data_IF_482834630393
#
_entry.id   IF_482834630393
#
_cell.length_a   1.000
_cell.length_b   1.000
_cell.length_c   1.000
_cell.angle_alpha   90.00
_cell.angle_beta   90.00
_cell.angle_gamma   90.00
#
_symmetry.space_group_name_H-M   'P 1'
#
loop_
_entity.id
_entity.type
_entity.pdbx_description
1 polymer ?
#
# COMPACT_ATOMS: atom_id res chain seq x y z
N UNK A 1 -73.35 -36.23 27.42
CA UNK A 1 -72.30 -35.38 27.11
C UNK A 1 -71.65 -36.04 26.41
N UNK A 2 -71.60 -35.23 24.98
CA UNK A 2 -70.90 -35.84 23.74
C UNK A 2 -69.77 -34.03 23.42
N UNK A 3 -68.69 -34.98 23.00
CA UNK A 3 -67.35 -34.73 21.97
C UNK A 3 -66.26 -35.31 21.98
N UNK A 4 -65.70 -36.40 21.55
CA UNK A 4 -65.23 -36.56 20.06
C UNK A 4 -63.93 -35.60 20.31
N UNK A 5 -62.53 -36.31 19.70
CA UNK A 5 -62.27 -36.39 18.71
C UNK A 5 -60.34 -35.65 18.76
N UNK A 6 -59.38 -36.25 18.36
CA UNK A 6 -59.00 -37.33 16.80
C UNK A 6 -57.65 -37.19 17.28
N UNK A 7 -57.07 -38.71 16.97
CA UNK A 7 -55.69 -38.67 16.87
C UNK A 7 -54.80 -37.98 15.40
N UNK A 8 -53.37 -38.26 15.76
CA UNK A 8 -52.45 -37.95 14.69
C UNK A 8 -51.14 -38.00 15.12
N UNK A 9 -50.23 -39.82 15.11
CA UNK A 9 -49.55 -39.70 13.93
C UNK A 9 -48.73 -38.63 13.62
N UNK A 10 -47.38 -38.78 14.02
CA UNK A 10 -46.04 -37.82 13.43
C UNK A 10 -45.14 -39.34 12.71
N UNK A 11 -45.29 -38.98 11.57
CA UNK A 11 -44.57 -39.27 10.55
C UNK A 11 -43.64 -38.93 9.58
N UNK A 12 -42.63 -38.74 9.44
CA UNK A 12 -42.24 -38.05 8.46
C UNK A 12 -41.27 -36.54 8.54
N UNK A 13 -39.97 -36.49 8.14
CA UNK A 13 -39.48 -36.66 6.74
C UNK A 13 -37.81 -37.06 7.61
N UNK A 14 -37.22 -38.16 6.98
CA UNK A 14 -35.95 -38.81 6.82
C UNK A 14 -35.13 -37.36 5.60
N UNK A 15 -34.68 -36.10 5.86
CA UNK A 15 -34.39 -35.54 4.78
C UNK A 15 -32.15 -35.79 4.66
N UNK A 16 -32.39 -36.10 3.61
CA UNK A 16 -31.02 -36.53 3.17
C UNK A 16 -30.24 -35.36 3.16
N UNK A 17 -29.13 -35.67 3.82
CA UNK A 17 -27.87 -34.63 4.13
C UNK A 17 -27.05 -34.68 2.96
N UNK A 18 -27.48 -34.18 1.86
CA UNK A 18 -26.45 -34.04 0.58
C UNK A 18 -25.17 -33.37 1.05
N UNK A 19 -24.16 -33.79 1.55
CA UNK A 19 -22.95 -33.57 1.64
C UNK A 19 -22.51 -32.80 -0.10
N UNK A 20 -22.77 -31.50 0.15
CA UNK A 20 -22.00 -30.98 -1.41
C UNK A 20 -20.77 -29.98 -0.77
N UNK A 21 -19.71 -30.91 -1.50
CA UNK A 21 -18.12 -30.55 -0.97
C UNK A 21 -18.20 -28.94 -1.73
N UNK A 22 -18.60 -28.55 -1.08
CA UNK A 22 -17.92 -26.98 -1.49
C UNK A 22 -16.62 -27.09 -2.27
N UNK A 23 -16.12 -27.39 -2.91
CA UNK A 23 -14.54 -26.90 -3.16
C UNK A 23 -14.42 -25.45 -2.84
N UNK A 24 -14.03 -25.05 -1.34
CA UNK A 24 -13.42 -24.28 -0.78
C UNK A 24 -11.95 -24.07 -1.58
N UNK A 25 -11.48 -23.14 -2.85
CA UNK A 25 -10.65 -22.39 -3.58
C UNK A 25 -9.35 -22.14 -2.03
N UNK A 26 -8.68 -23.32 -2.05
CA UNK A 26 -7.15 -23.11 -1.40
C UNK A 26 -6.87 -22.07 -1.38
N UNK A 27 -6.99 -21.27 -0.44
CA UNK A 27 -5.79 -20.10 -0.26
C UNK A 27 -4.66 -20.63 0.13
N UNK A 28 -3.27 -20.08 -1.08
CA UNK A 28 -2.11 -20.89 -0.82
C UNK A 28 -1.25 -19.99 0.33
N UNK A 29 -2.06 -20.72 1.64
CA UNK A 29 -1.18 -20.15 2.84
C UNK A 29 -0.18 -21.47 3.27
N UNK A 30 0.53 -21.73 2.54
CA UNK A 30 1.91 -22.31 2.70
C UNK A 30 3.08 -22.30 2.40
N UNK A 31 3.23 -21.20 3.20
CA UNK A 31 4.60 -21.03 3.40
C UNK A 31 4.94 -20.82 5.11
N UNK A 32 5.27 -21.47 6.19
CA UNK A 32 4.89 -21.55 7.36
C UNK A 32 5.30 -20.27 8.56
N UNK A 33 4.47 -19.51 9.09
CA UNK A 33 4.70 -18.47 10.09
C UNK A 33 4.31 -17.20 9.63
N UNK A 34 4.29 -16.35 10.46
CA UNK A 34 4.14 -14.68 10.19
C UNK A 34 4.76 -14.49 9.05
N UNK A 35 4.78 -13.43 8.28
CA UNK A 35 5.16 -12.98 6.69
C UNK A 35 6.55 -11.81 7.42
N UNK A 36 6.81 -11.30 8.47
CA UNK A 36 7.80 -10.83 8.77
C UNK A 36 9.10 -11.97 8.94
N UNK A 37 9.10 -13.17 9.34
CA UNK A 37 10.16 -14.31 8.83
C UNK A 37 10.31 -14.50 7.62
N UNK A 38 9.87 -13.96 6.84
CA UNK A 38 10.24 -13.92 5.41
C UNK A 38 11.03 -12.89 5.25
N UNK A 39 11.41 -11.33 6.15
CA UNK A 39 12.20 -10.53 5.73
C UNK A 39 13.54 -10.75 6.14
N UNK A 40 14.27 -10.60 5.39
CA UNK A 40 15.96 -10.74 5.01
C UNK A 40 16.60 -9.96 4.36
N UNK A 41 17.46 -9.82 4.89
CA UNK A 41 18.60 -8.99 3.84
C UNK A 41 19.21 -6.88 4.28
N UNK A 42 19.54 -6.56 3.55
CA UNK A 42 19.92 -5.21 4.09
C UNK A 42 18.23 -4.15 3.58
N UNK A 43 17.84 -4.29 2.44
CA UNK A 43 16.76 -3.82 2.13
C UNK A 43 15.42 -4.48 2.05
N UNK A 44 14.20 -4.40 2.07
CA UNK A 44 13.17 -5.89 1.96
C UNK A 44 11.44 -4.43 2.17
N UNK A 45 10.91 -4.88 1.36
CA UNK A 45 9.63 -4.52 1.37
C UNK A 45 8.19 -5.43 1.24
N UNK A 46 7.10 -5.81 2.18
CA UNK A 46 6.72 -6.13 2.70
C UNK A 46 5.18 -5.64 1.96
N UNK A 47 4.18 -6.36 1.15
CA UNK A 47 3.25 -5.95 0.09
C UNK A 47 1.96 -5.77 1.59
N UNK A 48 1.54 -4.88 2.28
CA UNK A 48 0.21 -5.07 3.38
C UNK A 48 -1.32 -4.80 2.20
N UNK A 49 -0.98 -4.62 1.11
CA UNK A 49 -2.26 -4.63 0.35
C UNK A 49 -1.56 -4.28 -1.17
N UNK A 50 -2.24 -5.00 -2.43
CA UNK A 50 -2.00 -4.92 -3.69
C UNK A 50 -2.58 -4.39 -4.87
N UNK A 51 -3.73 -3.93 -4.01
CA UNK A 51 -5.08 -3.33 -5.16
C UNK A 51 -5.43 -2.30 -5.00
N UNK A 52 -6.76 -1.72 -5.94
CA UNK A 52 -7.16 -0.30 -5.42
C UNK A 52 -8.25 -0.25 -4.54
N UNK A 53 -9.03 0.61 -5.58
CA UNK A 53 -10.71 1.27 -4.90
C UNK A 53 -11.87 0.04 -4.98
N UNK A 54 -11.50 -0.79 -6.35
CA UNK A 54 -12.51 -1.82 -6.77
C UNK A 54 -12.65 -2.77 -5.87
N UNK A 55 -14.02 -3.15 -5.47
CA UNK A 55 -14.64 -4.73 -4.88
C UNK A 55 -14.02 -6.13 -5.77
N UNK A 56 -12.96 -7.03 -4.91
CA UNK A 56 -13.08 -7.81 -5.75
C UNK A 56 -13.21 -9.54 -4.65
N UNK A 57 -13.56 -10.05 -5.38
CA UNK A 57 -13.61 -11.55 -4.77
C UNK A 57 -12.40 -12.11 -4.03
N UNK A 58 -10.84 -11.57 -4.34
CA UNK A 58 -9.64 -11.70 -4.18
C UNK A 58 -9.30 -11.28 -2.58
N UNK A 59 -10.47 -10.64 -2.03
CA UNK A 59 -10.03 -10.12 -0.98
C UNK A 59 -9.11 -9.05 -0.63
N UNK A 60 -8.32 -8.59 -1.57
CA UNK A 60 -6.90 -8.05 -1.90
C UNK A 60 -6.84 -6.55 -1.32
N UNK A 61 -6.17 -6.25 -0.09
CA UNK A 61 -6.10 -4.90 0.75
C UNK A 61 -6.16 -3.61 -0.16
N UNK A 62 -6.27 -2.71 -0.26
CA UNK A 62 -5.73 -1.61 -1.28
C UNK A 62 -4.35 -0.87 -0.76
N UNK A 63 -3.51 -0.26 -2.00
CA UNK A 63 -2.25 -0.02 -1.63
C UNK A 63 -1.66 0.22 -0.04
N UNK A 64 -0.54 -0.41 -0.13
CA UNK A 64 0.03 -0.29 1.26
C UNK A 64 1.43 -1.41 1.24
N UNK A 65 2.23 -0.45 1.87
CA UNK A 65 3.58 -1.45 1.80
C UNK A 65 4.64 -1.27 3.05
N UNK A 66 5.25 -1.97 3.72
CA UNK A 66 6.09 -1.58 4.59
C UNK A 66 7.51 -1.94 4.39
N UNK A 67 8.69 -1.26 4.36
CA UNK A 67 10.29 -1.14 4.06
C UNK A 67 10.77 -1.49 5.19
N UNK A 68 11.90 -2.12 5.28
CA UNK A 68 12.31 -3.08 6.22
C UNK A 68 13.67 -2.51 5.44
N UNK A 69 14.96 -1.65 7.03
CA UNK A 69 16.29 -1.85 6.82
C UNK A 69 16.98 -3.16 7.88
N UNK A 70 17.62 -3.97 7.57
CA UNK A 70 18.79 -4.79 7.98
C UNK A 70 17.31 -5.49 9.14
N UNK A 71 16.19 -6.03 8.33
CA UNK A 71 15.12 -6.75 8.96
C UNK A 71 14.33 -5.94 9.59
N UNK A 72 14.41 -4.65 10.15
CA UNK A 72 13.87 -4.03 10.42
C UNK A 72 12.82 -2.93 9.93
N UNK A 73 11.75 -2.89 10.45
CA UNK A 73 10.40 -1.67 9.83
C UNK A 73 10.80 -0.36 9.98
N UNK A 74 10.77 0.64 9.01
CA UNK A 74 11.09 1.89 9.10
C UNK A 74 10.42 2.72 8.33
N UNK A 75 9.61 2.28 7.00
CA UNK A 75 8.58 3.60 6.17
C UNK A 75 7.66 2.67 6.02
N UNK A 76 6.14 3.14 6.00
CA UNK A 76 5.25 2.84 5.76
C UNK A 76 4.85 3.61 3.85
N UNK A 77 4.57 2.86 3.02
CA UNK A 77 4.27 3.58 1.53
C UNK A 77 2.93 3.16 1.40
N UNK A 78 2.29 4.34 1.24
CA UNK A 78 0.45 3.67 1.37
C UNK A 78 0.34 3.38 2.84
N UNK A 79 -1.65 3.76 3.34
CA UNK A 79 -2.53 2.56 4.17
C UNK A 79 -3.51 2.98 3.98
N UNK A 80 -3.58 1.99 2.31
CA UNK A 80 -4.51 2.10 2.11
C UNK A 80 -5.68 0.69 2.85
N UNK A 81 -7.55 1.01 2.79
CA UNK A 81 -8.03 -0.16 3.50
C UNK A 81 -7.71 -1.75 3.65
N UNK A 82 -7.53 -2.21 4.44
CA UNK A 82 -7.09 -3.32 5.19
C UNK A 82 -5.68 -4.14 5.15
N UNK A 83 -4.96 -2.47 5.15
CA UNK A 83 -3.61 -2.69 5.48
C UNK A 83 -3.45 -2.87 6.56
N UNK A 84 -4.25 -2.65 7.29
CA UNK A 84 -4.13 -2.78 9.05
C UNK A 84 -4.34 -4.38 9.58
N UNK A 85 -5.36 -4.82 8.64
CA UNK A 85 -5.45 -6.27 8.85
C UNK A 85 -4.62 -7.53 8.27
N UNK A 86 -3.77 -6.54 7.55
CA UNK A 86 -2.73 -7.61 7.09
C UNK A 86 -1.23 -7.07 7.79
N UNK A 87 -1.10 -6.05 8.22
CA UNK A 87 -0.01 -5.53 8.99
C UNK A 87 -0.01 -6.61 10.50
N UNK A 88 -1.58 -6.69 10.91
CA UNK A 88 -1.58 -7.57 12.25
C UNK A 88 -1.21 -8.86 11.73
N UNK A 89 -1.66 -9.86 10.54
CA UNK A 89 -1.20 -11.19 10.18
C UNK A 89 0.04 -11.17 9.57
N UNK A 90 0.77 -10.02 9.42
CA UNK A 90 1.87 -10.11 9.31
C UNK A 90 3.28 -10.86 10.54
N UNK A 91 2.52 -10.46 11.57
CA UNK A 91 3.66 -10.59 12.97
C UNK A 91 4.62 -9.53 12.93
N UNK A 92 4.49 -8.46 12.42
CA UNK A 92 5.59 -7.53 12.39
C UNK A 92 5.08 -6.34 13.58
N UNK A 93 6.22 -5.98 14.65
CA UNK A 93 6.29 -4.77 15.47
C UNK A 93 6.60 -3.51 14.55
N UNK A 94 5.65 -2.32 14.88
CA UNK A 94 6.05 -1.32 14.04
C UNK A 94 6.59 -0.35 14.86
N UNK A 95 6.26 -0.50 15.96
CA UNK A 95 6.73 0.53 17.48
C UNK A 95 7.93 1.78 17.23
N UNK A 96 8.76 1.16 16.01
CA UNK A 96 10.04 2.01 15.82
C UNK A 96 10.03 2.38 13.91
N UNK A 97 8.84 2.09 13.39
CA UNK A 97 8.28 3.07 12.16
C UNK A 97 8.56 4.62 12.42
N UNK A 98 8.91 5.55 12.14
CA UNK A 98 9.53 6.72 11.92
C UNK A 98 8.95 7.45 10.66
N UNK A 99 8.66 6.64 9.64
CA UNK A 99 8.24 7.54 8.43
C UNK A 99 6.88 6.54 7.37
N UNK A 100 5.92 7.81 7.52
CA UNK A 100 4.45 7.05 6.33
C UNK A 100 4.92 8.08 5.13
N UNK A 101 4.92 7.47 3.94
CA UNK A 101 4.75 8.10 2.39
C UNK A 101 4.00 7.79 2.15
N UNK A 102 2.81 8.77 1.89
CA UNK A 102 1.47 8.99 0.99
C UNK A 102 2.07 9.22 -0.58
N UNK A 103 1.13 8.30 -1.50
CA UNK A 103 1.84 9.08 -2.84
C UNK A 103 1.11 10.01 -3.04
N UNK A 104 -0.44 9.65 -3.03
CA UNK A 104 -1.38 10.96 -3.05
C UNK A 104 -2.73 10.65 -2.20
N UNK A 105 -3.43 11.38 -1.77
CA UNK A 105 -4.47 11.51 -1.18
C UNK A 105 -6.05 10.43 -0.87
N UNK A 106 -5.91 9.81 -2.34
CA UNK A 106 -7.27 8.50 -2.33
C UNK A 106 -7.12 7.89 -1.06
N UNK A 107 -8.84 7.04 -0.92
CA UNK A 107 -9.28 6.67 0.42
C UNK A 107 -8.53 5.51 -0.18
N UNK A 108 -7.99 4.28 -1.33
CA UNK A 108 -7.67 3.29 -1.27
C UNK A 108 -5.59 3.49 -0.77
N UNK A 109 -5.30 4.83 -0.73
CA UNK A 109 -3.87 4.78 -0.40
C UNK A 109 -3.91 5.40 1.23
N UNK A 110 -5.10 5.23 1.81
CA UNK A 110 -5.16 6.36 2.79
C UNK A 110 -5.95 6.06 4.40
N UNK A 111 -6.87 5.16 3.65
CA UNK A 111 -7.96 4.60 4.80
C UNK A 111 -7.74 4.13 5.81
N UNK A 112 -6.53 3.20 6.35
CA UNK A 112 -6.33 2.71 7.63
C UNK A 112 -5.25 3.62 8.45
N UNK A 113 -4.65 4.32 7.55
CA UNK A 113 -3.75 5.60 8.36
C UNK A 113 -3.89 5.82 9.92
N UNK A 114 -5.22 5.77 10.28
CA UNK A 114 -6.04 5.96 11.73
C UNK A 114 -5.53 5.13 12.44
N UNK A 115 -5.85 4.06 11.67
CA UNK A 115 -6.01 2.71 12.50
C UNK A 115 -4.62 2.28 12.98
N UNK A 116 -3.59 2.33 11.76
CA UNK A 116 -2.35 1.90 11.71
C UNK A 116 -1.17 3.12 13.03
N UNK A 117 -1.71 4.44 12.97
CA UNK A 117 -0.87 4.97 14.14
C UNK A 117 -1.24 4.55 15.46
N UNK A 118 -2.83 4.18 15.81
CA UNK A 118 -3.41 3.86 17.09
C UNK A 118 -2.29 2.29 17.07
N UNK A 119 -2.22 1.55 16.02
CA UNK A 119 -1.72 0.42 16.28
C UNK A 119 -0.31 0.71 17.14
N UNK A 120 0.45 1.65 16.10
CA UNK A 120 2.57 1.76 16.42
C UNK A 120 2.35 2.02 17.98
N UNK A 121 1.10 3.08 18.56
CA UNK A 121 0.85 3.54 19.94
C UNK A 121 0.83 2.27 20.57
N UNK A 122 0.07 1.65 20.54
CA UNK A 122 -0.07 -0.01 20.96
C UNK A 122 0.57 -1.01 21.80
N UNK A 123 1.41 -1.25 19.92
CA UNK A 123 2.41 -2.37 19.82
C UNK A 123 3.74 -1.71 20.98
N UNK A 124 4.25 -0.41 20.34
CA UNK A 124 5.33 -0.32 21.51
C UNK A 124 4.89 -0.33 23.27
N UNK A 125 4.05 0.14 23.80
CA UNK A 125 3.75 -0.43 24.85
C UNK A 125 3.72 -1.82 25.57
N UNK A 126 2.81 -2.29 24.90
CA UNK A 126 2.57 -4.22 25.24
C UNK A 126 3.97 -4.59 25.04
N UNK A 127 5.05 -4.16 24.17
CA UNK A 127 6.82 -4.90 24.32
C UNK A 127 7.39 -3.87 25.07
N UNK A 128 6.80 -2.74 25.87
CA UNK A 128 7.71 -1.98 26.65
C UNK A 128 8.78 -1.24 25.73
N UNK A 129 8.48 -0.77 24.80
CA UNK A 129 9.83 0.08 23.94
C UNK A 129 8.76 0.79 23.05
N UNK A 130 8.15 1.93 23.81
CA UNK A 130 7.18 3.01 22.96
C UNK A 130 7.48 3.61 21.95
N UNK A 131 7.40 4.00 21.36
CA UNK A 131 7.57 5.30 20.14
C UNK A 131 7.47 6.61 20.63
N UNK A 132 8.48 7.46 20.81
CA UNK A 132 8.73 8.61 21.00
C UNK A 132 8.92 9.90 20.39
N UNK A 133 9.17 9.39 19.16
CA UNK A 133 9.81 10.39 17.93
C UNK A 133 8.53 10.73 16.88
N UNK A 134 8.56 12.09 16.54
CA UNK A 134 7.53 12.70 15.89
C UNK A 134 7.17 11.42 14.60
N UNK A 135 6.26 10.84 14.35
CA UNK A 135 6.01 10.20 12.92
C UNK A 135 6.14 11.46 11.92
N UNK A 136 6.90 11.20 10.95
CA UNK A 136 7.06 12.16 9.97
C UNK A 136 6.27 11.90 8.55
N UNK A 137 5.31 12.51 8.11
CA UNK A 137 4.57 11.82 7.25
C UNK A 137 4.36 12.70 5.99
N UNK A 138 5.10 12.31 5.05
CA UNK A 138 5.40 12.86 3.27
C UNK A 138 4.30 12.76 2.75
N UNK A 139 4.07 13.51 2.24
CA UNK A 139 3.05 13.26 0.93
C UNK A 139 2.55 14.55 -0.11
N UNK A 140 1.99 14.85 -0.97
CA UNK A 140 1.37 15.65 -1.85
C UNK A 140 0.96 17.08 -1.21
N UNK A 141 1.78 18.32 -1.21
CA UNK A 141 0.85 19.33 -1.37
C UNK A 141 0.31 19.73 -2.23
N UNK A 142 -0.55 20.47 -2.10
CA UNK A 142 -1.70 20.94 -3.22
C UNK A 142 -1.97 22.77 -2.78
N UNK A 143 -2.78 23.61 -4.06
CA UNK A 143 -3.61 24.40 -3.64
C UNK A 143 -4.89 24.36 -3.94
N UNK A 144 -5.27 22.71 -4.65
CA UNK A 144 -6.05 22.29 -5.26
C UNK A 144 -7.15 22.42 -4.11
N UNK A 145 -8.17 22.95 -4.91
CA UNK A 145 -9.89 23.26 -3.33
C UNK A 145 -10.93 21.82 -3.31
N UNK A 146 -10.60 20.63 -4.25
CA UNK A 146 -10.74 19.33 -4.29
C UNK A 146 -10.18 18.42 -3.08
N UNK A 147 -8.87 18.57 -3.39
CA UNK A 147 -7.61 17.92 -2.70
C UNK A 147 -7.02 18.77 -1.26
N UNK A 148 -7.11 17.97 0.02
CA UNK A 148 -6.35 18.80 0.77
C UNK A 148 -4.59 18.21 0.87
N UNK A 149 -4.01 19.43 0.83
CA UNK A 149 -2.72 19.13 1.06
C UNK A 149 -2.39 17.92 2.55
N UNK A 150 -0.76 17.41 2.12
CA UNK A 150 -0.67 16.08 3.31
C UNK A 150 -0.97 16.99 4.73
N UNK A 151 -0.12 17.85 4.97
CA UNK A 151 -0.30 19.24 6.09
C UNK A 151 -1.86 19.19 6.35
N UNK A 152 -2.90 19.69 5.66
CA UNK A 152 -4.56 19.97 6.39
C UNK A 152 -4.83 18.64 6.45
N UNK A 153 -4.76 17.47 5.61
CA UNK A 153 -4.92 16.15 5.71
C UNK A 153 -5.01 15.74 6.90
N UNK A 154 -3.37 15.43 7.72
CA UNK A 154 -3.02 14.99 8.86
C UNK A 154 -3.82 15.81 9.72
N UNK A 155 -4.15 17.18 9.63
CA UNK A 155 -4.51 18.28 10.44
C UNK A 155 -5.97 17.88 10.48
N UNK A 156 -6.79 17.28 9.65
CA UNK A 156 -8.60 17.15 9.14
C UNK A 156 -8.34 15.92 10.21
N UNK A 157 -7.62 15.17 10.17
CA UNK A 157 -7.65 13.82 10.85
C UNK A 157 -7.11 13.90 12.48
N UNK A 158 -6.15 14.40 12.42
CA UNK A 158 -5.86 14.46 14.22
C UNK A 158 -5.28 15.51 15.14
N UNK A 159 -5.43 16.95 14.14
CA UNK A 159 -5.77 17.85 15.03
C UNK A 159 -6.61 18.53 15.77
N UNK A 160 -6.52 19.93 16.61
CA UNK A 160 -7.33 19.78 17.13
C UNK A 160 -8.94 19.42 16.97
N UNK A 161 -9.34 20.17 15.85
CA UNK A 161 -10.26 20.11 14.90
C UNK A 161 -10.85 18.88 14.32
N UNK A 162 -9.91 17.74 14.15
CA UNK A 162 -10.22 16.65 12.93
C UNK A 162 -10.53 15.98 13.90
N UNK A 163 -11.27 15.00 12.64
CA UNK A 163 -12.11 14.04 12.67
C UNK A 163 -12.10 12.90 13.92
N UNK A 164 -11.10 12.48 14.10
CA UNK A 164 -9.92 11.83 15.02
C UNK A 164 -9.14 12.63 16.16
N UNK A 165 -9.42 13.78 16.35
CA UNK A 165 -9.09 14.02 17.33
C UNK A 165 -8.87 13.57 18.62
N UNK A 166 -9.07 12.42 18.82
CA UNK A 166 -9.17 11.80 20.42
C UNK A 166 -7.72 10.92 19.96
N UNK A 167 -7.71 10.75 18.82
CA UNK A 167 -5.90 9.88 19.17
C UNK A 167 -5.13 10.99 19.24
N UNK A 168 -5.12 12.42 19.44
CA UNK A 168 -4.35 13.97 19.83
C UNK A 168 -3.86 13.68 21.15
N UNK A 169 -4.83 12.54 22.00
CA UNK A 169 -4.47 11.90 23.49
C UNK A 169 -2.83 11.21 23.47
N UNK A 170 -3.29 10.35 22.14
CA UNK A 170 -1.66 9.43 22.15
C UNK A 170 -0.44 9.96 22.11
N UNK A 171 -0.61 11.52 20.94
CA UNK A 171 0.31 11.76 19.88
C UNK A 171 0.60 12.95 20.67
N UNK A 172 0.11 13.85 21.50
CA UNK A 172 0.71 15.06 22.24
C UNK A 172 0.21 14.91 23.46
N UNK A 173 -0.47 14.61 24.22
CA UNK A 173 -1.02 14.34 25.64
C UNK A 173 -1.37 15.11 26.18
N UNK A 174 -2.03 16.10 25.13
CA UNK A 174 -2.80 17.43 25.55
C UNK A 174 -4.04 17.62 26.07
N UNK A 175 -4.83 16.71 25.79
CA UNK A 175 -6.56 16.88 26.55
C UNK A 175 -6.95 15.46 26.87
N UNK A 176 -6.00 14.57 27.79
CA UNK A 176 -6.40 13.20 27.97
C UNK A 176 -6.11 13.21 29.65
N UNK A 177 -6.68 12.21 30.05
CA UNK A 177 -5.77 11.99 31.16
C UNK A 177 -4.04 11.95 31.42
N UNK A 178 -3.53 12.53 32.69
CA UNK A 178 -2.09 12.44 32.43
C UNK A 178 -1.09 10.86 32.02
N UNK A 179 -0.59 11.19 31.26
CA UNK A 179 0.19 10.52 31.16
C UNK A 179 -0.12 9.18 29.76
N UNK A 180 -0.74 9.86 28.77
CA UNK A 180 -0.66 8.99 27.49
C UNK A 180 -0.65 9.62 26.14
N UNK A 181 0.55 10.58 26.35
CA UNK A 181 1.14 10.93 24.64
C UNK A 181 2.30 10.59 24.48
N UNK A 182 2.99 9.97 23.60
CA UNK A 182 4.36 9.85 23.47
C UNK A 182 5.39 10.73 21.93
N UNK A 183 4.93 10.57 21.12
CA UNK A 183 5.25 10.73 19.87
C UNK A 183 5.00 11.83 19.02
N UNK A 184 3.58 12.23 18.68
CA UNK A 184 3.80 13.31 17.61
C UNK A 184 3.25 12.87 16.48
N UNK A 185 3.07 14.02 15.90
CA UNK A 185 3.10 13.81 13.78
C UNK A 185 4.05 14.78 13.33
N UNK A 186 4.39 14.89 12.48
CA UNK A 186 4.81 16.14 11.61
C UNK A 186 4.75 15.64 9.97
N UNK A 187 3.78 16.48 9.64
CA UNK A 187 3.44 16.44 7.95
C UNK A 187 4.11 17.56 7.27
N UNK A 188 4.52 16.93 5.91
CA UNK A 188 5.58 17.94 4.91
C UNK A 188 4.62 17.62 3.49
N UNK A 189 4.66 18.76 2.68
CA UNK A 189 4.20 18.83 1.73
C UNK A 189 4.92 18.98 0.70
N UNK A 190 5.09 18.01 -0.20
CA UNK A 190 5.73 17.74 -1.61
C UNK A 190 5.18 18.86 -2.58
N UNK A 191 6.06 18.86 -3.54
CA UNK A 191 5.75 19.70 -4.69
C UNK A 191 5.10 18.70 -6.43
N UNK A 192 3.35 19.07 -6.04
CA UNK A 192 2.83 17.64 -7.22
C UNK A 192 3.13 18.35 -8.28
N UNK A 193 4.33 19.23 -8.83
CA UNK A 193 4.13 19.63 -9.89
C UNK A 193 5.02 19.26 -11.32
N UNK A 194 4.61 18.10 -11.63
CA UNK A 194 4.78 16.52 -12.75
C UNK A 194 5.53 17.45 -13.78
N UNK A 195 5.13 18.43 -14.43
CA UNK A 195 6.04 18.96 -15.71
C UNK A 195 7.03 19.61 -15.00
N UNK A 196 8.62 18.85 -16.09
CA UNK A 196 9.65 19.24 -15.51
C UNK A 196 10.05 19.10 -14.54
N UNK A 197 9.22 18.10 -13.39
CA UNK A 197 9.99 17.57 -12.32
C UNK A 197 11.55 16.99 -11.99
N UNK A 198 12.34 17.34 -11.17
CA UNK A 198 13.25 16.48 -10.66
C UNK A 198 13.02 16.06 -9.30
N UNK A 199 14.47 15.05 -9.26
CA UNK A 199 14.46 13.86 -8.11
C UNK A 199 14.61 14.84 -7.08
N UNK A 200 14.09 14.66 -5.42
CA UNK A 200 14.37 15.80 -4.92
C UNK A 200 14.85 14.69 -3.77
N UNK A 201 15.36 15.01 -2.82
CA UNK A 201 15.84 13.84 -1.17
C UNK A 201 15.08 14.60 -0.25
N UNK A 202 14.59 13.87 0.07
CA UNK A 202 13.47 14.45 1.42
C UNK A 202 14.01 14.01 2.65
N UNK A 203 14.83 12.77 3.09
CA UNK A 203 15.72 12.25 3.91
C UNK A 203 17.16 11.45 3.89
N UNK A 204 17.54 12.09 4.31
CA UNK A 204 18.57 11.17 4.47
C UNK A 204 19.58 11.32 5.42
N UNK A 205 19.21 10.40 6.14
CA UNK A 205 19.62 9.88 7.79
C UNK A 205 20.16 8.20 7.81
N UNK A 206 21.09 8.42 8.74
CA UNK A 206 21.58 6.87 9.26
C UNK A 206 21.27 5.73 7.89
N UNK A 207 21.92 6.07 6.95
CA UNK A 207 22.46 5.30 5.43
C UNK A 207 20.76 5.15 4.86
N UNK A 208 19.29 5.54 5.34
CA UNK A 208 18.50 5.64 4.82
C UNK A 208 18.43 6.75 3.81
N UNK A 209 17.99 6.92 2.82
CA UNK A 209 17.64 7.90 1.43
C UNK A 209 16.50 7.65 1.32
N UNK A 210 15.59 8.78 0.94
CA UNK A 210 14.12 8.68 0.41
C UNK A 210 14.35 9.83 -0.25
N UNK A 211 13.93 9.72 -1.47
CA UNK A 211 14.30 10.46 -2.71
C UNK A 211 11.95 10.74 -2.92
N UNK A 212 11.99 11.71 -4.06
CA UNK A 212 10.13 11.98 -4.41
C UNK A 212 10.72 12.26 -6.03
N UNK A 213 10.20 12.09 -6.41
CA UNK A 213 9.49 12.84 -7.54
C UNK A 213 7.51 13.17 -7.99
N UNK A 214 7.48 14.73 -8.31
CA UNK A 214 6.06 14.56 -8.82
C UNK A 214 5.51 13.47 -9.60
N UNK A 215 4.68 12.90 -9.89
CA UNK A 215 3.52 12.27 -10.97
C UNK A 215 2.66 12.64 -11.31
N UNK A 216 1.92 12.37 -12.98
CA UNK A 216 0.71 12.73 -13.07
C UNK A 216 -0.16 11.68 -12.85
N UNK A 217 -1.04 12.11 -11.91
CA UNK A 217 -2.61 11.45 -11.66
C UNK A 217 -3.43 12.48 -11.79
N UNK A 218 -3.89 13.03 -13.18
CA UNK A 218 -4.97 13.62 -13.26
C UNK A 218 -5.09 15.24 -11.83
N UNK A 219 -6.24 15.49 -11.53
CA UNK A 219 -6.68 15.49 -10.43
C UNK A 219 -5.85 15.69 -9.14
N UNK A 220 -5.81 14.55 -9.01
CA UNK A 220 -5.23 13.74 -7.72
C UNK A 220 -3.55 14.44 -7.52
N UNK A 221 -3.21 15.85 -6.54
CA UNK A 221 -1.85 15.81 -6.86
C UNK A 221 -1.49 13.93 -6.29
N UNK A 222 -0.40 14.07 -6.78
CA UNK A 222 0.41 12.98 -6.53
C UNK A 222 2.24 12.75 -6.99
N UNK A 223 2.92 11.92 -5.71
CA UNK A 223 4.45 12.07 -6.05
C UNK A 223 4.63 10.26 -6.20
N UNK A 224 5.73 10.28 -6.38
CA UNK A 224 6.56 8.57 -6.53
C UNK A 224 7.75 8.72 -5.43
N UNK A 225 8.60 7.80 -4.79
CA UNK A 225 9.41 7.58 -4.01
C UNK A 225 9.89 6.05 -4.19
N UNK A 226 11.50 6.83 -4.00
CA UNK A 226 12.83 5.67 -4.31
C UNK A 226 13.40 5.59 -2.59
N UNK A 227 13.54 4.73 -1.96
CA UNK A 227 14.29 4.22 -0.88
C UNK A 227 15.38 3.88 -1.36
N UNK A 228 16.57 4.34 -0.95
CA UNK A 228 17.89 3.53 -0.70
C UNK A 228 18.51 3.42 0.39
N UNK A 229 18.97 1.61 0.57
CA UNK A 229 19.86 1.75 1.60
C UNK A 229 21.13 0.75 1.53
N UNK A 230 22.02 1.16 2.06
CA UNK A 230 23.23 0.29 1.57
C UNK A 230 23.63 -0.03 0.24
N UNK A 231 23.07 1.38 -0.65
CA UNK A 231 23.65 0.61 -2.13
C UNK A 231 22.08 0.11 -2.66
N UNK A 232 21.68 -0.50 -2.75
CA UNK A 232 19.91 -1.36 -3.09
C UNK A 232 18.90 -0.10 -2.60
N UNK A 233 17.86 -0.18 -3.57
CA UNK A 233 16.83 0.66 -4.28
C UNK A 233 15.96 -0.07 -4.15
N UNK A 234 14.50 0.71 -3.72
CA UNK A 234 12.97 0.15 -3.71
C UNK A 234 12.09 1.32 -4.04
N UNK A 235 11.82 1.39 -5.49
CA UNK A 235 10.73 2.60 -5.77
C UNK A 235 9.83 2.29 -5.99
N UNK A 236 8.36 3.13 -5.61
CA UNK A 236 7.07 3.05 -5.52
C UNK A 236 6.27 4.01 -6.33
N UNK A 237 5.55 3.73 -7.64
CA UNK A 237 4.99 5.11 -8.14
C UNK A 237 3.89 5.64 -7.64
N UNK A 238 3.39 5.11 -6.87
CA UNK A 238 2.04 5.51 -6.72
C UNK A 238 1.33 5.20 -7.56
N UNK A 239 0.04 6.28 -7.62
CA UNK A 239 -1.11 5.89 -8.75
C UNK A 239 -0.24 7.10 -9.78
N UNK A 240 -0.36 6.68 -11.12
CA UNK A 240 -0.24 7.82 -12.11
C UNK A 240 0.10 7.43 -14.00
N UNK A 241 -0.40 8.00 -14.75
CA UNK A 241 -0.79 7.81 -15.53
C UNK A 241 0.70 7.76 -16.72
N UNK A 242 2.00 8.25 -16.24
CA UNK A 242 2.92 8.62 -16.66
C UNK A 242 3.41 8.84 -18.30
N UNK A 243 2.58 10.11 -18.30
CA UNK A 243 2.78 10.71 -19.75
C UNK A 243 3.90 11.72 -19.46
N UNK A 244 4.83 11.71 -18.31
CA UNK A 244 6.49 12.78 -18.28
C UNK A 244 7.66 11.04 -18.10
N UNK A 245 8.75 11.83 -18.12
CA UNK A 245 9.91 11.03 -17.84
C UNK A 245 10.12 10.97 -16.19
N UNK A 246 9.28 10.53 -15.65
CA UNK A 246 9.75 11.28 -14.25
C UNK A 246 9.86 10.12 -13.18
N UNK A 247 8.66 8.69 -13.47
CA UNK A 247 9.14 7.41 -13.51
C UNK A 247 10.25 6.97 -14.11
N UNK A 248 10.63 7.22 -15.33
CA UNK A 248 12.21 6.82 -15.45
C UNK A 248 13.34 7.12 -14.77
N UNK A 249 13.19 8.71 -14.49
CA UNK A 249 14.35 9.40 -13.66
C UNK A 249 14.48 8.79 -12.18
N UNK A 250 13.19 8.80 -11.61
CA UNK A 250 12.97 7.95 -10.52
C UNK A 250 13.68 6.34 -10.54
N UNK A 251 13.09 5.42 -11.15
CA UNK A 251 13.35 4.13 -11.00
C UNK A 251 14.79 3.71 -12.08
N UNK A 252 15.88 4.62 -12.59
CA UNK A 252 16.80 4.40 -13.00
C UNK A 252 17.95 3.32 -11.95
N UNK A 253 17.95 2.17 -12.77
CA UNK A 253 18.78 1.09 -12.41
C UNK A 253 18.20 0.85 -10.51
N UNK A 254 16.88 0.89 -10.54
CA UNK A 254 16.46 0.54 -9.13
C UNK A 254 15.97 -1.13 -9.32
N UNK A 255 16.49 -1.51 -8.10
CA UNK A 255 16.47 -3.44 -7.84
C UNK A 255 15.00 -3.68 -8.04
N UNK A 256 14.06 -2.78 -7.08
CA UNK A 256 12.68 -2.97 -6.60
C UNK A 256 12.29 -1.64 -7.87
N UNK A 257 11.16 -2.18 -8.76
CA UNK A 257 10.16 -1.03 -9.27
C UNK A 257 9.04 -1.57 -8.97
N UNK A 258 8.29 -1.18 -7.97
CA UNK A 258 6.53 -1.16 -7.45
C UNK A 258 5.56 -0.44 -8.42
N UNK A 259 5.35 -0.90 -9.41
CA UNK A 259 4.20 0.28 -10.33
C UNK A 259 2.71 -0.12 -10.61
N UNK A 260 1.90 0.57 -10.33
CA UNK A 260 0.57 1.00 -10.73
C UNK A 260 0.24 0.07 -12.25
N UNK A 261 -0.35 -0.90 -11.73
CA UNK A 261 -1.10 -1.75 -13.17
C UNK A 261 -2.76 -1.87 -12.87
N UNK A 262 -3.19 -0.73 -13.37
CA UNK A 262 -4.94 -0.94 -12.80
C UNK A 262 -5.61 -1.20 -14.03
N UNK A 263 -4.91 -1.14 -15.33
CA UNK A 263 -5.73 -1.38 -16.41
C UNK A 263 -4.85 -1.65 -17.64
N UNK A 264 -5.56 -1.50 -18.77
CA UNK A 264 -5.06 -2.73 -20.01
C UNK A 264 -5.08 -1.33 -20.94
N UNK A 265 -4.12 -1.52 -21.97
CA UNK A 265 -3.83 -0.62 -22.89
C UNK A 265 -5.55 -0.22 -23.79
N UNK A 266 -6.14 -0.50 -23.58
CA UNK A 266 -7.78 -0.58 -23.77
C UNK A 266 -8.56 -0.64 -23.44
N UNK A 267 -8.70 -1.21 -21.76
CA UNK A 267 -9.38 -1.29 -21.14
C UNK A 267 -9.07 -0.78 -19.70
N UNK A 268 -9.88 0.09 -19.18
CA UNK A 268 -11.44 0.76 -19.89
C UNK A 268 -10.76 1.20 -20.76
N UNK A 269 -12.10 1.88 -22.02
CA UNK A 269 -11.59 2.64 -23.03
C UNK A 269 -11.12 4.14 -22.43
N UNK A 270 -9.78 4.15 -23.65
CA UNK A 270 -8.66 5.28 -23.40
C UNK A 270 -9.76 6.85 -23.16
N UNK A 271 -10.34 6.75 -23.26
CA UNK A 271 -11.30 8.30 -23.17
C UNK A 271 -11.36 8.40 -21.77
N UNK A 272 -11.88 7.16 -21.22
CA UNK A 272 -12.24 7.34 -19.89
C UNK A 272 -11.35 7.81 -18.73
N UNK A 273 -11.91 8.92 -18.09
CA UNK A 273 -11.45 9.75 -16.40
C UNK A 273 -10.35 8.21 -16.12
N UNK A 274 -10.88 7.26 -15.94
CA UNK A 274 -9.83 6.40 -15.21
C UNK A 274 -9.18 5.97 -15.59
N UNK A 275 -8.81 5.59 -17.76
CA UNK A 275 -7.77 5.50 -18.02
C UNK A 275 -6.78 6.43 -18.07
N UNK A 276 -7.39 7.89 -17.87
CA UNK A 276 -6.66 8.50 -18.25
C UNK A 276 -5.72 8.56 -17.02
N UNK A 277 -6.17 8.73 -15.70
CA UNK A 277 -5.19 8.44 -14.60
C UNK A 277 -4.29 7.35 -14.27
N UNK A 278 -4.10 6.61 -14.88
CA UNK A 278 -3.01 5.30 -14.55
C UNK A 278 -2.58 4.76 -15.97
N UNK A 279 -1.21 3.85 -15.74
CA UNK A 279 -0.45 3.70 -16.72
C UNK A 279 -0.76 2.64 -17.54
N UNK A 280 -0.84 2.63 -18.80
CA UNK A 280 -0.92 1.53 -19.45
C UNK A 280 0.31 0.54 -19.58
N UNK A 281 0.17 -1.09 -19.48
CA UNK A 281 0.87 -1.82 -19.88
C UNK A 281 2.27 -1.51 -20.64
N UNK A 282 1.42 -1.05 -21.95
CA UNK A 282 2.68 -0.37 -23.28
C UNK A 282 3.65 0.50 -22.68
N UNK A 283 2.97 1.57 -21.83
CA UNK A 283 3.60 2.41 -21.22
C UNK A 283 4.62 2.07 -20.10
N UNK A 284 4.27 1.59 -19.40
CA UNK A 284 5.01 0.81 -18.33
C UNK A 284 6.11 -0.35 -18.92
N UNK A 285 5.98 -0.95 -19.65
CA UNK A 285 7.15 -1.03 -20.27
C UNK A 285 8.11 -0.85 -21.37
N UNK A 286 7.62 0.33 -21.78
CA UNK A 286 8.76 1.49 -22.34
C UNK A 286 9.50 1.98 -20.86
N UNK A 287 9.02 2.93 -19.81
CA UNK A 287 9.53 3.26 -18.36
C UNK A 287 10.03 1.91 -18.56
N UNK A 288 10.13 1.04 -17.82
CA UNK A 288 10.78 -0.37 -17.19
C UNK A 288 11.78 -0.50 -18.01
N UNK A 289 12.04 -0.70 -20.21
CA UNK A 289 13.04 -0.64 -20.47
C UNK A 289 14.00 0.70 -20.49
N UNK A 290 13.66 2.14 -20.23
CA UNK A 290 14.19 2.80 -20.16
C UNK A 290 15.09 3.00 -18.63
N UNK A 291 14.40 2.73 -17.69
CA UNK A 291 14.93 2.64 -16.67
C UNK A 291 15.74 1.62 -16.03
N UNK A 292 15.53 0.76 -16.65
CA UNK A 292 16.24 -0.80 -16.70
C UNK A 292 16.12 -0.90 -15.10
N UNK A 293 14.59 -1.27 -14.04
CA UNK A 293 15.07 -1.98 -12.82
C UNK A 293 15.52 -3.55 -13.03
N UNK A 294 15.89 -4.20 -11.70
CA UNK A 294 16.25 -5.77 -11.69
C UNK A 294 14.98 -6.38 -11.76
N UNK A 295 14.48 -6.00 -11.28
CA UNK A 295 12.51 -6.60 -11.24
C UNK A 295 11.48 -5.08 -11.14
N UNK A 296 10.81 -5.87 -11.97
CA UNK A 296 9.19 -4.83 -12.01
C UNK A 296 8.23 -5.87 -11.51
N UNK A 297 7.22 -4.84 -9.74
CA UNK A 297 6.53 -5.88 -9.40
C UNK A 297 5.10 -4.73 -9.91
N UNK A 298 4.09 -5.71 -10.16
CA UNK A 298 2.39 -5.58 -11.03
C UNK A 298 2.25 -4.78 -9.64
N UNK A 299 1.78 -4.57 -9.04
CA UNK A 299 1.12 -4.20 -8.26
C UNK A 299 -0.64 -2.88 -8.19
N UNK A 300 -1.33 -2.61 -7.31
CA UNK A 300 -2.03 -1.77 -7.60
C UNK A 300 -3.59 -2.81 -8.37
N UNK A 301 -3.13 -4.17 -8.56
CA UNK A 301 -4.33 -5.04 -9.50
C UNK A 301 -5.76 -4.70 -9.47
N UNK A 302 -6.88 -4.12 -10.50
CA UNK A 302 -7.64 -3.85 -10.59
C UNK A 302 -8.90 -5.06 -11.05
N UNK A 303 -9.96 -5.90 -10.76
CA UNK A 303 -11.04 -6.60 -11.43
C UNK A 303 -10.47 -7.02 -13.09
N UNK A 304 -9.69 -5.59 -13.46
CA UNK A 304 -9.60 -5.38 -14.57
C UNK A 304 -7.76 -6.19 -14.88
N UNK A 305 -7.21 -5.98 -14.37
CA UNK A 305 -5.78 -6.46 -14.66
C UNK A 305 -5.39 -7.47 -13.82
N UNK A 306 -5.70 -7.90 -12.87
CA UNK A 306 -5.37 -8.74 -11.87
C UNK A 306 -5.70 -10.39 -12.83
N UNK A 307 -6.71 -10.57 -13.79
CA UNK A 307 -6.71 -11.69 -14.29
C UNK A 307 -6.04 -11.91 -15.50
N UNK A 308 -5.65 -10.77 -15.97
CA UNK A 308 -4.67 -10.32 -17.60
C UNK A 308 -3.68 -10.24 -16.88
N UNK A 309 -2.55 -10.16 -15.79
CA UNK A 309 -1.23 -10.39 -15.74
C UNK A 309 -0.11 -10.67 -16.91
N UNK A 310 -0.63 -12.76 -17.12
CA UNK A 310 -0.06 -12.55 -18.43
C UNK A 310 -0.02 -12.04 -19.47
N UNK A 311 -1.23 -11.63 -19.94
CA UNK A 311 -1.02 -10.49 -21.30
C UNK A 311 -0.28 -9.39 -20.66
N UNK A 312 -0.69 -8.78 -19.64
CA UNK A 312 0.19 -7.30 -19.36
C UNK A 312 2.17 -8.06 -19.27
N UNK A 313 2.09 -8.89 -18.94
CA UNK A 313 3.69 -9.42 -18.93
C UNK A 313 4.08 -9.44 -20.57
N UNK A 314 3.21 -10.04 -21.38
CA UNK A 314 3.31 -9.88 -22.37
C UNK A 314 3.77 -8.62 -23.55
N UNK A 315 2.79 -7.93 -23.04
CA UNK A 315 3.22 -6.20 -23.73
C UNK A 315 4.66 -5.70 -23.00
N UNK A 316 4.63 -5.79 -21.59
CA UNK A 316 5.93 -5.35 -20.67
C UNK A 316 6.88 -5.77 -22.01
N UNK A 317 7.09 -7.14 -21.71
CA UNK A 317 8.53 -7.59 -22.78
C UNK A 317 8.67 -7.56 -24.43
N UNK A 318 7.23 -6.86 -24.52
CA UNK A 318 7.25 -6.72 -26.46
C UNK A 318 8.14 -4.90 -26.11
N UNK A 319 8.24 -4.28 -25.14
CA UNK A 319 8.54 -2.88 -25.12
C UNK A 319 10.00 -3.03 -25.33
N UNK A 320 10.87 -4.04 -24.95
CA UNK A 320 11.96 -4.41 -24.60
C UNK A 320 12.78 -4.61 -22.79
N UNK A 321 11.90 -4.37 -21.90
CA UNK A 321 12.14 -4.88 -20.93
C UNK A 321 12.26 -6.29 -20.50
N UNK A 322 13.64 -6.77 -20.10
CA UNK A 322 14.25 -7.82 -19.78
C UNK A 322 14.44 -8.21 -18.44
N UNK A 323 14.23 -7.30 -17.43
CA UNK A 323 14.28 -8.02 -16.11
C UNK A 323 13.39 -8.61 -15.33
N UNK A 324 12.85 -8.75 -14.71
CA UNK A 324 11.91 -10.21 -13.83
C UNK A 324 10.72 -9.00 -13.61
N UNK A 325 9.81 -9.97 -13.93
CA UNK A 325 8.08 -9.22 -13.50
C UNK A 325 7.26 -10.49 -12.94
N UNK A 326 7.11 -9.59 -11.80
CA UNK A 326 6.79 -10.42 -10.44
C UNK A 326 5.10 -9.75 -10.33
N UNK A 327 4.18 -10.63 -9.96
CA UNK A 327 3.11 -9.89 -9.30
C UNK A 327 2.92 -10.01 -7.90
N UNK A 328 2.37 -8.89 -7.20
CA UNK A 328 2.09 -8.17 -6.26
C UNK A 328 1.01 -9.13 -5.81
N UNK A 329 1.67 -9.92 -4.30
CA UNK A 329 0.27 -10.55 -3.56
C UNK A 329 0.47 -9.44 -2.03
N UNK A 330 -0.45 -9.81 -1.26
CA UNK A 330 -0.27 -9.35 0.53
C UNK A 330 0.43 -10.53 1.20
N UNK A 331 0.96 -10.09 2.10
CA UNK A 331 1.70 -10.57 2.85
C UNK A 331 3.07 -11.10 1.98
N UNK A 332 3.20 -10.84 0.63
CA UNK A 332 4.94 -11.58 -0.02
C UNK A 332 5.65 -10.48 0.09
N UNK A 333 6.77 -11.15 0.35
CA UNK A 333 8.21 -10.27 0.89
C UNK A 333 8.96 -10.34 -0.57
N UNK A 334 9.49 -8.71 -0.62
CA UNK A 334 10.96 -8.97 -1.80
C UNK A 334 12.02 -8.39 -1.17
N UNK A 335 13.20 -9.52 -1.07
CA UNK A 335 14.30 -8.92 0.10
C UNK A 335 15.17 -8.35 -1.06
N UNK A 336 15.58 -7.57 -1.18
CA UNK A 336 16.94 -6.78 -2.09
C UNK A 336 18.15 -6.49 -1.19
N UNK A 337 19.26 -7.14 -2.18
CA UNK A 337 20.19 -7.61 -1.75
C UNK A 337 20.71 -8.58 -1.23
N UNK A 338 20.28 -9.65 -1.12
CA UNK A 338 20.29 -11.32 -1.14
C UNK A 338 20.77 -11.69 -2.33
N UNK A 339 21.79 -12.15 -2.41
CA UNK A 339 22.32 -13.33 -3.61
C UNK A 339 21.55 -14.39 -3.11
N UNK A 340 19.85 -14.88 -3.87
CA UNK A 340 19.14 -15.88 -3.81
C UNK A 340 18.96 -15.81 -5.62
#
# INVERSE_FOLDING_TARGET
>A
MIRRQTRTALALLLGLLTCVLGVAARADSTEGGPAVHRVHGPLSVMVLGSSGPMLQASGRASAGYLVFTDGQPRVFMDLGSGTFKSLAMSGTHVAQVNYILLSHLHIDHTADLPGVIKGIYFDGREQGDPHTAPIQVYGPGTDNPMFPSTTQFMDGLFGPTGLFRYLRSFVDGADGPPALGVFGYQAHDLSPVFQGATVNTIVNENGLVIKEIAVDHLEAPAVAYRIEYKGYSIVYSGDTHSTTDNMVKLAQGADLLIYDTSILDNQPPPSSPFAKRHTTPTRMGQVAAMANPRELVLSHLTPISAPNVPLIKKIIRAQGYTGKISEAHDLKVYNVGTDD
#
